data_IF_799711721604
#
_entry.id   IF_799711721604
#
_cell.length_a   1.000
_cell.length_b   1.000
_cell.length_c   1.000
_cell.angle_alpha   90.00
_cell.angle_beta   90.00
_cell.angle_gamma   90.00
#
_symmetry.space_group_name_H-M   'P 1'
#
loop_
_entity.id
_entity.type
_entity.pdbx_description
1 polymer ?
#
# COMPACT_ATOMS: atom_id res chain seq x y z
N UNK A 1 23.89 -38.52 -30.23
CA UNK A 1 22.74 -38.41 -29.66
C UNK A 1 22.40 -38.28 -27.98
N UNK A 2 21.82 -36.96 -27.91
CA UNK A 2 20.93 -36.21 -26.84
C UNK A 2 19.73 -35.08 -27.46
N UNK A 3 18.48 -35.71 -27.90
CA UNK A 3 18.10 -34.87 -28.68
C UNK A 3 16.74 -33.71 -27.63
N UNK A 4 16.99 -32.41 -28.22
CA UNK A 4 16.56 -31.96 -26.89
C UNK A 4 14.78 -31.58 -27.58
N UNK A 5 13.95 -31.46 -27.01
CA UNK A 5 12.69 -31.74 -27.10
C UNK A 5 12.29 -30.68 -26.61
N UNK A 6 12.17 -29.57 -27.61
CA UNK A 6 11.54 -28.62 -27.01
C UNK A 6 10.16 -28.68 -27.80
N UNK A 7 9.43 -28.86 -26.94
CA UNK A 7 7.39 -29.23 -27.27
C UNK A 7 7.12 -27.82 -27.27
N UNK A 8 6.95 -26.77 -28.62
CA UNK A 8 5.81 -26.32 -29.14
C UNK A 8 4.46 -26.39 -28.59
N UNK A 9 4.36 -25.97 -27.88
CA UNK A 9 2.73 -25.37 -27.14
C UNK A 9 2.09 -24.34 -28.18
N UNK A 10 1.73 -24.56 -29.54
CA UNK A 10 0.54 -24.06 -29.86
C UNK A 10 -0.98 -24.21 -29.74
N UNK A 11 -1.52 -23.53 -30.50
CA UNK A 11 -3.30 -22.92 -30.25
C UNK A 11 -4.10 -22.44 -28.43
N UNK A 12 -4.92 -21.97 -28.65
CA UNK A 12 -5.66 -21.29 -29.62
C UNK A 12 -6.42 -19.86 -29.44
N UNK A 13 -7.06 -19.51 -29.96
CA UNK A 13 -8.08 -18.23 -30.02
C UNK A 13 -9.08 -18.84 -29.65
N UNK A 14 -10.16 -17.83 -28.20
CA UNK A 14 -11.24 -17.89 -27.99
C UNK A 14 -11.74 -16.39 -27.15
N UNK A 15 -12.21 -15.78 -28.26
CA UNK A 15 -13.18 -15.40 -29.11
C UNK A 15 -14.74 -15.15 -28.00
N UNK A 16 -14.80 -14.26 -27.30
CA UNK A 16 -16.34 -14.19 -26.72
C UNK A 16 -16.34 -12.85 -26.40
N UNK A 17 -17.08 -12.40 -27.42
CA UNK A 17 -17.80 -10.66 -26.96
C UNK A 17 -19.44 -11.08 -26.75
N UNK A 18 -19.67 -10.88 -25.41
CA UNK A 18 -20.96 -10.96 -24.71
C UNK A 18 -21.30 -9.23 -24.23
N UNK A 19 -22.15 -8.28 -25.48
CA UNK A 19 -22.41 -7.19 -25.50
C UNK A 19 -24.08 -7.75 -24.57
N UNK A 20 -24.04 -7.47 -23.29
CA UNK A 20 -25.41 -7.01 -22.16
C UNK A 20 -25.48 -5.91 -21.35
N UNK A 21 -26.28 -5.53 -22.66
CA UNK A 21 -26.77 -4.43 -22.09
C UNK A 21 -27.18 -4.41 -20.56
N UNK A 22 -27.36 -3.46 -19.52
CA UNK A 22 -28.57 -2.90 -18.67
C UNK A 22 -28.29 -1.70 -18.07
N UNK A 23 -28.38 -0.74 -18.91
CA UNK A 23 -28.45 0.85 -17.69
C UNK A 23 -29.15 0.52 -16.59
N UNK A 24 -28.19 0.67 -15.51
CA UNK A 24 -29.28 1.00 -14.33
C UNK A 24 -29.67 2.41 -14.64
N UNK A 25 -31.11 2.88 -14.82
CA UNK A 25 -31.71 4.10 -14.45
C UNK A 25 -31.46 4.22 -12.81
N UNK A 26 -30.19 4.10 -11.94
CA UNK A 26 -30.59 4.91 -11.15
C UNK A 26 -30.97 6.45 -10.69
N UNK A 27 -32.35 6.18 -10.87
CA UNK A 27 -33.34 7.49 -10.73
C UNK A 27 -33.01 7.60 -8.56
N UNK A 28 -32.40 7.97 -8.10
CA UNK A 28 -32.04 8.15 -6.47
C UNK A 28 -32.83 9.54 -6.90
N UNK A 29 -34.60 9.30 -6.72
CA UNK A 29 -34.87 10.62 -5.72
C UNK A 29 -34.44 11.16 -4.63
N UNK A 30 -33.73 12.16 -4.96
CA UNK A 30 -33.25 13.23 -3.92
C UNK A 30 -34.30 14.17 -3.30
N UNK A 31 -35.14 12.79 -2.07
CA UNK A 31 -35.46 13.44 -0.81
C UNK A 31 -34.84 14.16 0.17
N UNK A 32 -34.45 15.29 -0.04
CA UNK A 32 -33.78 16.16 0.41
C UNK A 32 -34.87 16.40 1.82
N UNK A 33 -34.84 15.22 2.76
CA UNK A 33 -35.37 15.31 3.88
C UNK A 33 -33.94 15.45 4.82
N UNK A 34 -33.10 16.31 4.77
CA UNK A 34 -32.72 16.58 6.38
C UNK A 34 -33.06 16.60 7.63
N UNK A 35 -32.98 15.08 8.30
CA UNK A 35 -33.50 15.16 9.91
C UNK A 35 -32.41 15.70 11.04
N UNK A 36 -31.83 17.42 10.79
CA UNK A 36 -31.07 17.65 11.19
C UNK A 36 -31.77 18.16 12.83
N UNK A 37 -31.97 17.10 13.67
CA UNK A 37 -33.01 16.50 14.89
C UNK A 37 -32.63 15.45 15.66
N UNK A 38 -32.27 14.43 15.80
CA UNK A 38 -31.51 13.35 15.93
C UNK A 38 -30.46 13.02 17.30
N UNK A 39 -29.66 13.91 17.10
CA UNK A 39 -28.17 13.31 18.14
C UNK A 39 -27.59 14.53 19.03
N UNK A 40 -28.54 15.88 19.23
CA UNK A 40 -28.26 16.46 20.27
C UNK A 40 -29.44 17.06 20.90
N UNK A 41 -29.81 16.36 22.38
CA UNK A 41 -30.34 16.63 23.16
C UNK A 41 -30.53 15.79 24.22
N UNK A 42 -28.99 15.84 24.88
CA UNK A 42 -28.59 14.37 26.01
C UNK A 42 -27.36 15.08 26.79
N UNK A 43 -26.98 16.44 26.45
CA UNK A 43 -25.74 16.71 27.34
C UNK A 43 -25.73 18.00 27.70
N UNK A 44 -26.77 18.86 28.16
CA UNK A 44 -26.94 19.76 29.19
C UNK A 44 -26.98 19.04 30.57
N UNK A 45 -25.60 18.29 31.30
CA UNK A 45 -25.74 18.58 32.17
C UNK A 45 -23.35 18.69 32.92
N UNK A 46 -23.44 20.08 33.52
CA UNK A 46 -22.15 20.35 34.75
C UNK A 46 -20.75 20.38 34.15
N UNK A 47 -20.06 21.61 34.41
CA UNK A 47 -18.84 21.82 34.45
C UNK A 47 -17.85 22.27 33.42
N UNK A 48 -17.18 23.61 33.68
CA UNK A 48 -15.92 23.95 33.20
C UNK A 48 -14.98 23.14 32.61
N UNK A 49 -14.44 22.96 31.60
CA UNK A 49 -13.42 21.83 31.15
C UNK A 49 -13.60 22.30 29.62
N UNK A 50 -13.24 24.00 29.56
CA UNK A 50 -12.33 24.07 28.13
C UNK A 50 -10.96 23.75 28.02
N UNK A 51 -10.51 22.48 27.61
CA UNK A 51 -9.17 22.21 27.84
C UNK A 51 -8.82 23.07 26.77
N UNK A 52 -7.91 23.99 27.06
CA UNK A 52 -6.91 23.78 25.91
C UNK A 52 -6.45 23.22 25.10
N UNK A 53 -6.58 23.04 23.86
CA UNK A 53 -5.26 22.27 22.86
C UNK A 53 -3.58 22.54 23.10
N UNK A 54 -3.87 22.29 24.34
CA UNK A 54 -1.92 22.30 23.82
C UNK A 54 -1.35 21.51 25.20
N UNK A 55 -1.26 20.14 24.54
CA UNK A 55 0.36 19.35 24.84
C UNK A 55 0.42 18.64 23.50
N UNK A 56 1.42 18.69 22.89
CA UNK A 56 2.12 17.70 21.90
C UNK A 56 2.73 16.26 22.75
N UNK A 57 1.65 15.96 22.80
CA UNK A 57 2.53 14.35 23.27
C UNK A 57 2.56 13.54 22.31
N UNK A 58 3.56 13.66 21.33
CA UNK A 58 4.37 12.73 20.55
C UNK A 58 3.56 11.29 20.84
N UNK A 59 3.62 10.99 19.48
CA UNK A 59 2.73 9.30 19.81
C UNK A 59 4.38 8.67 19.46
N UNK A 60 4.27 8.20 20.61
CA UNK A 60 5.54 6.44 20.71
C UNK A 60 5.79 6.52 19.62
N UNK A 61 7.22 6.58 19.73
CA UNK A 61 8.45 5.90 19.10
C UNK A 61 8.10 4.45 18.67
N UNK A 62 7.14 4.54 17.12
CA UNK A 62 7.26 3.21 16.14
C UNK A 62 8.90 3.02 15.63
N UNK A 63 9.68 1.84 16.25
CA UNK A 63 10.88 1.52 15.63
C UNK A 63 10.98 1.80 14.11
N UNK A 64 11.93 1.80 13.79
CA UNK A 64 12.56 2.58 12.19
C UNK A 64 12.36 3.53 11.93
N UNK A 65 11.98 4.60 12.17
CA UNK A 65 12.58 6.04 11.51
C UNK A 65 13.89 6.11 11.38
N UNK A 66 14.26 4.96 10.11
CA UNK A 66 14.91 5.59 9.20
C UNK A 66 15.17 6.98 8.52
N UNK A 67 16.09 8.04 8.82
CA UNK A 67 15.88 9.17 8.80
C UNK A 67 15.25 9.70 7.44
N UNK A 68 14.09 9.15 7.22
CA UNK A 68 13.27 9.71 5.78
C UNK A 68 12.08 10.24 6.40
N UNK A 69 11.72 11.08 7.23
CA UNK A 69 10.88 11.82 7.43
C UNK A 69 11.05 13.42 6.78
N UNK A 70 12.44 13.44 6.28
CA UNK A 70 12.90 14.86 5.20
C UNK A 70 13.02 13.93 3.94
N UNK A 71 12.70 13.29 3.36
CA UNK A 71 12.56 12.49 1.74
C UNK A 71 12.88 14.31 0.30
N UNK A 72 11.51 15.51 1.05
CA UNK A 72 11.71 15.92 0.06
C UNK A 72 13.24 17.07 0.28
N UNK A 73 13.91 17.09 1.33
CA UNK A 73 15.08 18.05 1.78
C UNK A 73 16.12 17.63 1.06
N UNK A 74 16.34 15.62 1.33
CA UNK A 74 17.59 15.35 1.75
C UNK A 74 18.46 15.76 -0.23
N UNK A 75 19.49 15.51 -0.13
CA UNK A 75 20.52 15.62 -1.41
C UNK A 75 20.15 14.64 -2.10
N UNK A 76 20.38 14.69 -3.87
CA UNK A 76 20.25 14.10 -4.54
C UNK A 76 21.01 12.91 -4.42
N UNK A 77 22.28 12.44 -4.11
CA UNK A 77 23.35 11.32 -3.90
C UNK A 77 22.39 10.63 -2.27
N UNK A 78 21.84 11.02 -1.49
CA UNK A 78 21.07 10.71 -0.43
C UNK A 78 19.86 9.97 -1.14
N UNK A 79 19.24 10.83 -1.38
CA UNK A 79 17.66 10.10 -2.14
C UNK A 79 18.56 8.75 -3.10
N UNK A 80 19.58 8.66 -3.99
CA UNK A 80 20.11 7.47 -4.49
C UNK A 80 20.51 6.07 -3.46
N UNK A 81 20.94 6.89 -2.53
CA UNK A 81 21.53 5.44 -1.99
C UNK A 81 20.20 5.15 -0.93
N UNK A 82 19.12 5.78 -0.19
CA UNK A 82 17.48 5.23 0.01
C UNK A 82 17.23 4.26 -1.18
N UNK A 83 17.23 5.22 -2.04
CA UNK A 83 16.35 4.32 -3.15
C UNK A 83 17.44 2.52 -2.89
N UNK A 84 18.22 2.41 -2.99
CA UNK A 84 18.79 1.42 -3.78
C UNK A 84 18.66 0.31 -2.07
N UNK A 85 18.61 1.32 -0.67
CA UNK A 85 18.71 0.66 0.33
C UNK A 85 16.85 -0.10 0.37
N UNK A 86 16.27 0.83 -0.36
CA UNK A 86 15.14 0.47 -0.17
C UNK A 86 14.68 -1.13 -1.07
N UNK A 87 15.41 -1.01 -2.26
CA UNK A 87 15.55 -1.66 -2.97
C UNK A 87 15.97 -3.21 -2.49
N UNK A 88 17.00 -3.38 -1.58
CA UNK A 88 17.55 -4.24 -0.99
C UNK A 88 16.64 -5.12 -0.12
N UNK A 89 15.87 -4.04 0.78
CA UNK A 89 14.67 -4.18 1.45
C UNK A 89 13.80 -4.73 1.24
N UNK A 90 13.07 -4.12 -0.11
CA UNK A 90 12.45 -5.20 -0.99
C UNK A 90 12.24 -6.41 -1.45
N UNK A 91 13.56 -6.65 -1.84
CA UNK A 91 14.23 -8.19 -2.00
C UNK A 91 14.02 -9.23 -0.82
N UNK A 92 14.43 -8.48 0.27
CA UNK A 92 14.71 -9.48 1.25
C UNK A 92 13.45 -9.70 1.99
N UNK A 93 12.16 -9.07 2.06
CA UNK A 93 11.39 -8.74 2.38
C UNK A 93 10.46 -9.66 1.68
N UNK A 94 10.30 -9.81 0.18
CA UNK A 94 10.11 -10.37 -0.84
C UNK A 94 10.32 -11.96 -0.98
N UNK A 95 11.50 -12.26 -0.39
CA UNK A 95 11.99 -13.80 0.02
C UNK A 95 11.11 -14.35 1.34
N UNK A 96 11.49 -13.20 2.21
CA UNK A 96 10.92 -13.81 3.94
C UNK A 96 9.40 -14.49 3.48
N UNK A 97 8.39 -13.66 2.50
CA UNK A 97 6.92 -13.67 2.62
C UNK A 97 7.05 -15.09 1.45
N UNK A 98 7.83 -15.10 0.93
CA UNK A 98 7.88 -16.01 -0.02
C UNK A 98 8.02 -17.78 0.82
N UNK A 99 9.24 -17.41 1.17
CA UNK A 99 10.10 -18.57 2.17
C UNK A 99 8.83 -18.99 2.96
N UNK A 100 7.67 -18.04 3.59
CA UNK A 100 7.03 -18.14 4.61
C UNK A 100 5.55 -19.02 3.84
N UNK A 101 4.92 -19.00 2.36
CA UNK A 101 4.14 -19.10 1.92
C UNK A 101 4.81 -20.45 0.96
N UNK A 102 5.94 -20.92 0.48
CA UNK A 102 6.08 -21.82 0.19
C UNK A 102 5.96 -23.27 1.34
N UNK A 103 6.61 -22.87 2.66
CA UNK A 103 6.77 -23.44 4.03
C UNK A 103 5.20 -23.86 4.59
N UNK A 104 4.74 -22.83 4.18
CA UNK A 104 3.41 -23.09 4.54
C UNK A 104 2.39 -24.17 3.56
N UNK A 105 2.88 -24.12 2.49
CA UNK A 105 1.96 -24.55 1.30
C UNK A 105 2.62 -26.39 1.58
N UNK A 106 3.63 -27.00 1.95
CA UNK A 106 4.13 -27.86 1.82
C UNK A 106 3.81 -28.53 3.66
N UNK A 107 3.83 -27.83 4.18
CA UNK A 107 2.96 -28.08 5.41
C UNK A 107 1.91 -28.72 5.74
N UNK A 108 1.08 -27.30 4.74
CA UNK A 108 -0.73 -27.50 4.97
C UNK A 108 -1.47 -28.08 4.03
N UNK A 109 -0.60 -28.03 2.75
CA UNK A 109 -1.05 -28.75 1.76
C UNK A 109 -1.82 -27.82 0.62
N UNK A 110 -1.85 -25.97 0.74
CA UNK A 110 -2.77 -25.32 0.39
C UNK A 110 -2.21 -24.19 0.64
N UNK A 111 -2.32 -23.34 -0.46
CA UNK A 111 -2.11 -21.69 -0.20
C UNK A 111 -2.73 -20.90 0.62
N UNK A 112 -1.55 -19.92 1.33
CA UNK A 112 -1.68 -19.09 2.78
C UNK A 112 -3.33 -18.48 1.93
N UNK A 113 -4.07 -18.47 3.38
CA UNK A 113 -5.44 -17.43 3.24
C UNK A 113 -5.10 -16.38 3.98
N UNK A 114 -5.74 -15.01 4.10
CA UNK A 114 -5.98 -13.79 4.47
C UNK A 114 -6.40 -13.85 6.00
N UNK A 115 -6.49 -15.26 6.81
CA UNK A 115 -6.49 -15.39 8.10
C UNK A 115 -5.05 -15.75 8.85
N UNK A 116 -4.38 -16.36 7.56
CA UNK A 116 -3.01 -17.33 7.66
C UNK A 116 -1.79 -16.24 7.46
N UNK A 117 -2.01 -14.50 7.33
CA UNK A 117 -0.93 -13.97 7.10
C UNK A 117 -0.78 -13.55 8.44
N UNK A 118 -1.52 -13.64 9.44
CA UNK A 118 -0.96 -13.10 10.38
C UNK A 118 -0.23 -12.93 11.48
N UNK A 119 1.10 -14.12 10.92
CA UNK A 119 2.09 -14.44 11.34
C UNK A 119 3.09 -13.79 10.36
N UNK A 120 2.97 -12.91 9.46
CA UNK A 120 3.70 -12.70 8.51
C UNK A 120 2.97 -11.11 8.87
N UNK A 121 1.99 -10.53 8.88
CA UNK A 121 1.51 -9.12 8.97
C UNK A 121 2.47 -7.89 8.44
N UNK A 122 3.79 -8.06 9.69
CA UNK A 122 4.22 -6.85 9.78
C UNK A 122 5.06 -7.18 8.28
N UNK A 123 5.31 -7.91 7.35
CA UNK A 123 5.82 -7.85 6.94
C UNK A 123 5.09 -7.94 5.34
N UNK A 124 4.13 -8.55 5.72
CA UNK A 124 3.20 -7.71 4.50
C UNK A 124 2.67 -6.42 4.27
N UNK A 125 2.79 -5.62 5.26
CA UNK A 125 2.48 -4.38 5.38
C UNK A 125 3.60 -3.32 4.68
N UNK A 126 5.31 -4.19 5.78
CA UNK A 126 6.37 -3.29 5.31
C UNK A 126 6.48 -3.73 3.13
N UNK A 127 6.70 -4.33 2.67
CA UNK A 127 6.62 -4.81 1.04
C UNK A 127 5.34 -3.75 0.46
N UNK A 128 4.24 -3.53 1.15
CA UNK A 128 3.94 -2.39 0.60
C UNK A 128 4.10 -1.06 1.25
N UNK A 129 4.86 -0.82 2.06
CA UNK A 129 5.60 0.68 2.44
C UNK A 129 6.53 1.22 1.70
N UNK A 130 7.34 0.04 1.40
CA UNK A 130 8.66 -0.26 0.77
C UNK A 130 7.80 0.32 -0.94
N UNK A 131 7.16 -0.55 -1.59
CA UNK A 131 6.68 0.00 -2.33
C UNK A 131 6.29 1.48 -3.07
N UNK A 132 5.81 1.79 -1.76
CA UNK A 132 5.06 3.40 -1.51
C UNK A 132 6.10 4.48 -1.77
N UNK A 133 7.01 4.21 -1.06
CA UNK A 133 8.85 4.47 -0.80
C UNK A 133 9.23 4.76 -1.92
N UNK A 134 9.62 3.39 -2.67
CA UNK A 134 10.30 3.71 -4.07
C UNK A 134 9.74 4.18 -4.92
N UNK A 135 8.05 4.78 -4.96
CA UNK A 135 7.60 5.31 -5.96
C UNK A 135 8.14 6.80 -5.66
N UNK A 136 8.36 6.85 -4.70
CA UNK A 136 8.70 8.48 -3.38
C UNK A 136 9.65 8.96 -4.05
N UNK A 137 10.48 7.76 -3.92
CA UNK A 137 12.00 8.07 -4.63
C UNK A 137 12.02 8.59 -5.97
N UNK A 138 11.48 7.75 -6.33
CA UNK A 138 11.85 7.62 -8.23
C UNK A 138 11.15 9.09 -8.74
N UNK A 139 10.26 9.59 -7.87
CA UNK A 139 9.38 11.01 -8.70
C UNK A 139 10.44 11.72 -8.06
N UNK A 140 10.76 11.89 -6.91
CA UNK A 140 11.63 13.31 -6.03
C UNK A 140 12.75 13.59 -6.84
N UNK A 141 13.35 11.83 -7.57
CA UNK A 141 14.70 11.96 -8.39
C UNK A 141 14.44 12.94 -9.69
N UNK A 142 13.40 12.13 -9.94
CA UNK A 142 12.96 12.52 -11.19
C UNK A 142 12.55 13.77 -11.57
N UNK A 143 11.85 15.03 -10.75
CA UNK A 143 11.64 16.05 -10.45
C UNK A 143 12.76 16.80 -10.81
N UNK A 144 13.94 16.65 -9.79
CA UNK A 144 15.19 17.31 -9.03
C UNK A 144 16.17 17.04 -10.92
N UNK A 145 16.53 16.25 -11.38
CA UNK A 145 16.80 15.76 -12.90
C UNK A 145 15.92 16.49 -13.80
N UNK A 146 14.73 16.94 -14.23
CA UNK A 146 13.97 17.94 -15.17
C UNK A 146 14.45 19.38 -14.70
N UNK A 147 14.39 19.12 -13.31
CA UNK A 147 14.92 20.64 -12.70
C UNK A 147 16.36 21.40 -13.87
N UNK A 148 17.14 20.13 -13.08
CA UNK A 148 18.33 20.74 -13.68
C UNK A 148 18.78 20.65 -15.27
N UNK A 149 18.26 19.84 -15.64
CA UNK A 149 18.06 20.06 -17.57
C UNK A 149 17.34 21.16 -17.72
N UNK A 150 16.51 21.98 -17.11
CA UNK A 150 15.84 23.18 -17.39
C UNK A 150 16.60 24.60 -17.96
N UNK A 151 17.96 24.77 -16.73
CA UNK A 151 18.60 25.66 -17.08
C UNK A 151 19.56 25.51 -18.00
#
# INVERSE_FOLDING_TARGET
>A
ETASFFKEIKEQEEGSEDDSSTKPDFAVTLKTDCSAHCFLDQLEDDADGFISPMDDKMPSKCSQDSGLSNLHSASIPELLEYLQEMREEKKMIRKKLHDFEDNFFRQNGRNVQKEDRTPMAEEYNEYKHIKAKLRLLEVLISKRDSDSKSM
#
